data_IF_049714610288
#
_entry.id   IF_049714610288
#
_cell.length_a   1.000
_cell.length_b   1.000
_cell.length_c   1.000
_cell.angle_alpha   90.00
_cell.angle_beta   90.00
_cell.angle_gamma   90.00
#
_symmetry.space_group_name_H-M   'P 1'
#
loop_
_entity.id
_entity.type
_entity.pdbx_description
1 polymer ?
#
# COMPACT_ATOMS: atom_id res chain seq x y z
N UNK A 1 5.66 42.56 9.05
CA UNK A 1 5.60 41.29 9.35
C UNK A 1 4.51 40.78 8.71
N UNK A 2 5.18 40.04 7.84
CA UNK A 2 4.22 39.30 6.98
C UNK A 2 3.96 37.57 7.63
N UNK A 3 3.06 37.05 8.43
CA UNK A 3 2.70 35.89 8.37
C UNK A 3 2.40 35.41 7.52
N UNK A 4 3.23 34.22 6.90
CA UNK A 4 3.41 33.06 6.05
C UNK A 4 2.74 32.21 6.97
N UNK A 5 1.59 32.13 7.41
CA UNK A 5 0.54 30.63 7.93
C UNK A 5 0.39 30.04 7.19
N UNK A 6 1.59 28.28 6.75
CA UNK A 6 1.15 27.30 5.76
C UNK A 6 0.11 26.78 6.30
N UNK A 7 -0.75 26.94 5.47
CA UNK A 7 -2.22 25.84 5.87
C UNK A 7 -1.77 24.45 5.67
N UNK A 8 -2.37 23.95 6.83
CA UNK A 8 -2.01 22.46 6.76
C UNK A 8 -2.40 21.78 4.83
N UNK A 9 -1.75 21.39 4.47
CA UNK A 9 -1.89 20.59 3.22
C UNK A 9 -2.94 19.80 3.03
N UNK A 10 -3.79 19.72 3.20
CA UNK A 10 -5.29 19.07 3.33
C UNK A 10 -5.10 17.56 2.20
N UNK A 11 -4.02 17.87 1.14
CA UNK A 11 -4.20 16.73 0.02
C UNK A 11 -2.82 15.50 0.63
N UNK A 12 -2.03 16.57 1.63
CA UNK A 12 -1.23 15.61 2.38
C UNK A 12 -1.88 14.35 3.48
N UNK A 13 -2.51 14.94 4.29
CA UNK A 13 -3.34 14.02 4.98
C UNK A 13 -4.41 13.11 4.90
N UNK A 14 -5.08 14.02 3.66
CA UNK A 14 -5.89 12.65 2.76
C UNK A 14 -5.05 11.78 2.32
N UNK A 15 -3.67 11.82 1.93
CA UNK A 15 -3.04 10.91 1.39
C UNK A 15 -2.10 9.87 2.54
N UNK A 16 -2.03 10.38 3.58
CA UNK A 16 -1.59 9.56 5.15
C UNK A 16 -2.57 8.59 5.73
N UNK A 17 -3.62 8.90 5.29
CA UNK A 17 -5.00 8.10 5.91
C UNK A 17 -5.71 6.96 4.49
N UNK A 18 -4.86 7.42 3.13
CA UNK A 18 -5.31 6.33 2.11
C UNK A 18 -4.52 4.94 2.88
N UNK A 19 -3.28 5.46 2.86
CA UNK A 19 -2.03 4.94 2.67
C UNK A 19 -2.23 3.83 4.37
N UNK A 20 -2.38 4.44 4.84
CA UNK A 20 -2.67 3.74 6.87
C UNK A 20 -3.93 2.38 6.37
N UNK A 21 -4.76 3.05 5.47
CA UNK A 21 -6.06 2.17 5.40
C UNK A 21 -5.93 0.60 4.59
N UNK A 22 -4.94 1.32 3.42
CA UNK A 22 -4.07 0.63 2.89
C UNK A 22 -3.55 -0.72 3.54
N UNK A 23 -2.38 -0.03 4.00
CA UNK A 23 -1.22 -1.11 4.84
C UNK A 23 -2.22 -1.93 6.12
N UNK A 24 -3.25 -0.91 6.80
CA UNK A 24 -4.07 -2.01 7.59
C UNK A 24 -5.17 -2.92 7.08
N UNK A 25 -5.61 -2.62 6.01
CA UNK A 25 -6.55 -4.11 5.59
C UNK A 25 -5.65 -4.93 4.72
N UNK A 26 -4.11 -4.65 4.21
CA UNK A 26 -3.15 -5.41 3.97
C UNK A 26 -2.23 -6.44 5.07
N UNK A 27 -2.92 -6.33 6.55
CA UNK A 27 -2.18 -6.98 7.72
C UNK A 27 -3.57 -8.47 7.46
N UNK A 28 -4.48 -8.44 6.82
CA UNK A 28 -5.88 -8.96 6.75
C UNK A 28 -5.73 -9.92 5.60
N UNK A 29 -5.09 -9.56 4.66
CA UNK A 29 -4.70 -10.31 3.44
C UNK A 29 -3.30 -10.51 3.09
N UNK A 30 -2.56 -10.86 4.00
CA UNK A 30 -1.11 -11.29 3.84
C UNK A 30 -1.07 -12.07 3.02
N UNK A 31 -1.93 -12.96 2.83
CA UNK A 31 -1.70 -13.79 1.84
C UNK A 31 -0.87 -13.45 0.34
N UNK A 32 -1.37 -12.08 -0.23
CA UNK A 32 -1.07 -11.24 -1.17
C UNK A 32 0.55 -11.22 -1.01
N UNK A 33 0.64 -10.95 0.24
CA UNK A 33 2.34 -10.75 0.50
C UNK A 33 3.31 -12.33 0.46
N UNK A 34 2.77 -13.15 0.52
CA UNK A 34 3.53 -14.57 0.54
C UNK A 34 4.37 -14.46 -0.62
N UNK A 35 5.68 -15.02 -0.94
CA UNK A 35 6.93 -15.37 -1.97
C UNK A 35 6.16 -16.21 -2.47
N UNK A 36 5.34 -17.22 -1.71
CA UNK A 36 5.34 -18.93 -2.50
C UNK A 36 4.30 -18.93 -3.65
N UNK A 37 4.72 -19.63 -4.79
CA UNK A 37 3.67 -19.94 -5.68
C UNK A 37 3.29 -20.97 -6.41
N UNK A 38 3.08 -21.93 -5.15
CA UNK A 38 2.43 -23.03 -5.72
C UNK A 38 1.52 -22.66 -6.05
N UNK A 39 0.51 -23.59 -6.67
CA UNK A 39 -0.77 -23.92 -7.39
C UNK A 39 -1.99 -23.30 -6.55
N UNK A 40 -1.89 -23.81 -5.10
CA UNK A 40 -3.21 -23.61 -4.53
C UNK A 40 -3.08 -22.28 -3.70
N UNK A 41 -1.73 -21.98 -3.79
CA UNK A 41 -1.21 -20.08 -3.23
C UNK A 41 -1.60 -19.58 -4.22
N UNK A 42 -1.35 -19.68 -5.35
CA UNK A 42 -1.37 -19.19 -6.26
C UNK A 42 -2.99 -18.50 -7.12
N UNK A 43 -3.98 -18.98 -6.78
CA UNK A 43 -5.47 -19.07 -6.55
C UNK A 43 -5.38 -18.16 -5.30
N UNK A 44 -5.52 -19.39 -4.07
CA UNK A 44 -6.17 -18.07 -2.57
C UNK A 44 -5.04 -16.80 -2.99
N UNK A 45 -3.89 -16.25 -3.32
CA UNK A 45 -3.65 -15.00 -3.92
C UNK A 45 -4.45 -14.08 -4.59
N UNK A 46 -4.53 -14.77 -6.06
CA UNK A 46 -5.64 -14.09 -6.74
C UNK A 46 -6.99 -13.87 -6.19
N UNK A 47 -7.44 -14.65 -5.50
CA UNK A 47 -8.81 -14.81 -5.21
C UNK A 47 -8.71 -13.63 -3.56
N UNK A 48 -8.00 -13.16 -3.20
CA UNK A 48 -7.55 -12.50 -1.78
C UNK A 48 -7.15 -10.80 -2.58
N UNK A 49 -6.31 -10.92 -3.61
CA UNK A 49 -6.37 -9.59 -4.54
C UNK A 49 -7.36 -9.15 -4.76
N UNK A 50 -8.23 -9.71 -5.27
CA UNK A 50 -9.56 -9.30 -6.00
C UNK A 50 -10.12 -8.72 -4.60
N UNK A 51 -10.69 -9.68 -3.74
CA UNK A 51 -11.56 -9.12 -2.55
C UNK A 51 -10.84 -8.10 -1.99
N UNK A 52 -9.73 -7.83 -1.45
CA UNK A 52 -8.47 -6.90 -0.90
C UNK A 52 -8.78 -5.52 -2.53
N UNK A 53 -9.04 -5.33 -3.52
CA UNK A 53 -8.96 -4.56 -4.14
C UNK A 53 -11.03 -3.48 -3.95
N UNK A 54 -11.59 -4.72 -4.17
CA UNK A 54 -13.13 -4.45 -4.60
C UNK A 54 -13.21 -3.85 -2.99
N UNK A 55 -13.10 -4.12 -1.69
CA UNK A 55 -12.92 -3.28 -0.47
C UNK A 55 -12.26 -2.36 -0.07
N UNK A 56 -11.05 -2.06 -0.84
CA UNK A 56 -10.20 -1.05 -0.49
C UNK A 56 -10.67 0.03 -1.30
N UNK A 57 -11.23 0.17 -2.42
CA UNK A 57 -12.10 1.13 -3.33
C UNK A 57 -13.25 1.38 -2.98
N UNK A 58 -14.14 0.34 -2.38
CA UNK A 58 -15.11 0.57 -1.83
C UNK A 58 -14.78 1.51 0.06
N UNK A 59 -14.15 1.07 0.31
CA UNK A 59 -14.14 1.98 1.31
C UNK A 59 -13.20 3.55 1.48
N UNK A 60 -12.16 3.64 0.27
CA UNK A 60 -11.64 4.68 0.22
C UNK A 60 -12.49 5.74 -1.12
N UNK A 61 -13.20 5.23 -1.54
CA UNK A 61 -13.67 5.38 -3.08
C UNK A 61 -13.05 5.55 -3.66
N UNK A 62 -11.79 4.67 -4.17
CA UNK A 62 -11.03 5.11 -5.34
C UNK A 62 -11.40 3.54 -6.09
N UNK A 63 -10.63 3.66 -7.40
CA UNK A 63 -10.65 2.84 -8.56
C UNK A 63 -9.55 2.25 -9.01
N UNK A 64 -9.01 1.70 -8.17
CA UNK A 64 -7.22 0.68 -8.38
C UNK A 64 -8.27 -0.38 -9.13
N UNK A 65 -6.89 -1.03 -10.14
CA UNK A 65 -7.21 -2.49 -10.70
C UNK A 65 -6.27 -3.40 -10.24
N UNK A 66 -6.50 -4.95 -10.09
CA UNK A 66 -5.33 -5.66 -9.11
C UNK A 66 -4.08 -5.36 -9.71
N UNK A 67 -3.99 -4.87 -10.93
CA UNK A 67 -2.04 -4.77 -11.02
C UNK A 67 -1.87 -3.01 -10.33
N UNK A 68 -2.68 -2.20 -10.24
CA UNK A 68 -1.92 -0.84 -9.51
C UNK A 68 -2.08 -1.17 -7.90
N UNK A 69 -2.56 -1.98 -7.31
CA UNK A 69 -2.52 -2.56 -6.36
C UNK A 69 -1.44 -3.47 -6.09
N UNK A 70 -1.02 -4.07 -6.88
CA UNK A 70 0.16 -4.94 -7.03
C UNK A 70 1.07 -4.25 -6.85
N UNK A 71 1.45 -2.77 -7.75
CA UNK A 71 2.32 -2.50 -8.10
C UNK A 71 2.57 -1.07 -6.48
N UNK A 72 1.25 -0.97 -5.98
CA UNK A 72 1.56 -0.45 -4.72
C UNK A 72 2.15 -1.01 -3.79
N UNK A 73 1.79 -2.54 -3.65
CA UNK A 73 2.49 -3.18 -2.42
C UNK A 73 4.15 -3.37 -2.72
N UNK A 74 4.16 -3.30 -4.09
CA UNK A 74 5.40 -3.99 -4.79
C UNK A 74 6.40 -2.69 -4.13
N UNK A 75 5.81 -1.69 -4.14
CA UNK A 75 6.72 -0.25 -4.22
C UNK A 75 6.81 0.43 -2.55
N UNK A 76 5.84 -0.33 -2.17
CA UNK A 76 6.12 -0.18 0.06
C UNK A 76 6.79 -1.16 0.16
N UNK A 77 7.20 -2.34 -0.44
CA UNK A 77 8.24 -2.99 -0.26
C UNK A 77 9.73 -2.81 -0.31
N UNK A 78 9.64 -2.36 -1.82
CA UNK A 78 10.92 -1.51 -1.97
C UNK A 78 11.16 0.04 -0.79
N UNK A 79 10.38 0.66 -0.78
CA UNK A 79 10.68 1.49 0.24
C UNK A 79 11.40 1.16 1.75
N UNK A 80 10.86 -0.15 1.99
CA UNK A 80 11.46 -0.90 3.06
C UNK A 80 12.89 -1.48 3.11
N UNK A 81 13.56 -1.66 1.71
CA UNK A 81 14.54 -2.27 1.34
C UNK A 81 15.25 -0.81 0.97
N UNK A 82 14.68 0.05 0.25
CA UNK A 82 15.72 1.29 -0.15
C UNK A 82 15.90 1.92 1.12
N UNK A 83 15.23 1.72 2.27
CA UNK A 83 16.24 2.68 3.89
C UNK A 83 16.75 1.68 4.91
N UNK A 84 17.05 0.12 4.14
CA UNK A 84 17.86 -0.53 4.81
C UNK A 84 19.32 -0.30 4.04
N UNK A 85 19.87 0.19 3.05
CA UNK A 85 20.82 0.43 1.89
C UNK A 85 21.29 1.93 1.91
N UNK A 86 20.92 2.43 2.50
CA UNK A 86 21.71 3.82 2.89
C UNK A 86 22.87 4.28 4.11
N UNK A 87 22.94 3.11 5.46
CA UNK A 87 24.08 2.83 6.29
C UNK A 87 24.99 2.01 6.29
N UNK A 88 25.72 1.86 5.68
CA UNK A 88 27.23 1.52 5.54
C UNK A 88 28.08 1.63 4.50
N UNK A 89 28.53 3.34 4.80
CA UNK A 89 30.20 2.88 4.26
C UNK A 89 30.79 4.40 4.75
N UNK A 90 31.19 3.29 6.24
CA UNK A 90 32.49 4.08 6.83
C UNK A 90 33.63 4.13 6.18
#
# INVERSE_FOLDING_TARGET
MSSDEEMPNQEESQNEDLQLAFVTMLEVYKIILDKKMTPPVKSAKDKALKEFTETYNRNTKQNLDAKQVLKKVNNMKRGVTAFTSQDVDI
#
